data_IF_231368852975
#
_entry.id   IF_231368852975
#
_cell.length_a   1.000
_cell.length_b   1.000
_cell.length_c   1.000
_cell.angle_alpha   90.00
_cell.angle_beta   90.00
_cell.angle_gamma   90.00
#
_symmetry.space_group_name_H-M   'P 1'
#
loop_
_entity.id
_entity.type
_entity.pdbx_description
1 polymer ?
#
# COMPACT_ATOMS: atom_id res chain seq x y z
N UNK A 1 2.23 24.58 -3.04
CA UNK A 1 0.76 24.48 -3.21
C UNK A 1 0.17 23.09 -2.66
N UNK A 2 -0.23 23.24 -1.39
CA UNK A 2 -0.64 22.04 -0.45
C UNK A 2 -1.68 21.27 -1.24
N UNK A 3 -2.10 20.52 -0.62
CA UNK A 3 -3.12 18.99 -1.13
C UNK A 3 -4.42 19.90 -0.73
N UNK A 4 -5.50 20.22 -1.22
CA UNK A 4 -7.04 20.86 -0.86
C UNK A 4 -7.13 19.88 0.07
N UNK A 5 -7.38 21.22 1.50
CA UNK A 5 -8.27 20.28 2.79
C UNK A 5 -9.45 19.47 2.29
N UNK A 6 -10.00 19.78 1.13
CA UNK A 6 -10.89 18.47 0.62
C UNK A 6 -10.41 17.23 0.29
N UNK A 7 -9.32 17.24 -0.51
CA UNK A 7 -9.30 15.88 -1.43
C UNK A 7 -8.04 15.31 0.08
N UNK A 8 -7.72 15.97 0.70
CA UNK A 8 -6.88 15.05 1.62
C UNK A 8 -8.00 14.54 2.69
N UNK A 9 -9.70 15.23 2.83
CA UNK A 9 -10.57 14.21 3.95
C UNK A 9 -10.72 13.34 3.00
N UNK A 10 -11.26 13.14 2.29
CA UNK A 10 -11.60 12.56 1.08
C UNK A 10 -10.69 11.63 0.86
N UNK A 11 -9.58 11.00 1.10
CA UNK A 11 -8.34 10.18 0.86
C UNK A 11 -8.37 9.48 2.61
N UNK A 12 -8.74 10.74 3.68
CA UNK A 12 -8.66 10.01 5.02
C UNK A 12 -9.71 9.29 5.49
N UNK A 13 -11.08 9.69 4.39
CA UNK A 13 -12.04 8.85 5.13
C UNK A 13 -12.81 7.60 4.39
N UNK A 14 -11.68 7.37 3.01
CA UNK A 14 -11.57 6.19 2.14
C UNK A 14 -10.28 5.20 2.48
N UNK A 15 -9.38 5.74 3.14
CA UNK A 15 -8.84 5.26 3.88
C UNK A 15 -8.98 4.74 5.11
N UNK A 16 -9.41 5.14 6.01
CA UNK A 16 -10.42 4.72 7.62
C UNK A 16 -11.62 3.80 6.83
N UNK A 17 -12.17 3.61 5.67
CA UNK A 17 -12.99 2.59 4.86
C UNK A 17 -12.00 1.53 5.28
N UNK A 18 -11.14 1.50 4.11
CA UNK A 18 -10.09 0.66 3.81
C UNK A 18 -9.67 -0.32 5.31
N UNK A 19 -9.28 0.36 6.01
CA UNK A 19 -9.03 -0.13 7.12
C UNK A 19 -9.85 -0.87 7.75
N UNK A 20 -10.89 -0.54 8.22
CA UNK A 20 -12.33 -1.04 8.69
C UNK A 20 -12.70 -1.92 7.76
N UNK A 21 -12.93 -2.02 6.51
CA UNK A 21 -12.61 -3.06 5.70
C UNK A 21 -11.65 -4.91 6.27
N UNK A 22 -10.38 -3.86 6.52
CA UNK A 22 -9.65 -4.63 6.48
C UNK A 22 -9.41 -5.72 7.77
N UNK A 23 -9.20 -5.10 8.69
CA UNK A 23 -8.96 -5.23 10.02
C UNK A 23 -10.50 -5.79 11.16
N UNK A 24 -11.76 -5.39 10.44
CA UNK A 24 -13.32 -5.43 11.34
C UNK A 24 -13.84 -6.32 10.47
N UNK A 25 -14.29 -6.09 9.67
CA UNK A 25 -15.26 -6.41 8.44
C UNK A 25 -14.79 -7.78 7.72
N UNK A 26 -13.64 -7.56 7.64
CA UNK A 26 -12.90 -9.01 6.91
C UNK A 26 -12.92 -10.57 7.89
N UNK A 27 -13.25 -10.53 9.14
CA UNK A 27 -13.66 -11.75 10.35
C UNK A 27 -14.84 -11.59 10.16
N UNK A 28 -16.02 -11.09 9.65
CA UNK A 28 -17.08 -11.58 9.16
C UNK A 28 -17.82 -11.83 7.84
N UNK A 29 -17.00 -12.22 7.38
CA UNK A 29 -17.06 -12.38 6.02
C UNK A 29 -17.97 -13.52 5.88
N UNK A 30 -19.18 -13.91 4.84
CA UNK A 30 -19.73 -14.66 4.97
C UNK A 30 -19.10 -16.23 4.42
N UNK A 31 -18.91 -17.21 5.08
CA UNK A 31 -18.16 -19.02 4.46
C UNK A 31 -18.64 -18.73 2.57
N UNK A 32 -20.02 -18.46 2.22
CA UNK A 32 -20.59 -18.52 1.03
C UNK A 32 -19.73 -17.36 0.24
N UNK A 33 -18.88 -16.14 0.61
CA UNK A 33 -18.33 -15.13 -0.20
C UNK A 33 -17.26 -15.22 0.52
N UNK A 34 -15.89 -16.26 0.64
CA UNK A 34 -14.70 -15.46 1.33
C UNK A 34 -14.32 -14.43 1.08
N UNK A 35 -13.60 -13.33 1.16
CA UNK A 35 -12.63 -12.90 1.70
C UNK A 35 -13.47 -11.32 0.74
N UNK A 36 -14.94 -11.03 1.13
CA UNK A 36 -16.32 -10.34 0.27
C UNK A 36 -14.95 -8.82 0.71
N UNK A 37 -15.11 -8.52 1.97
CA UNK A 37 -14.25 -7.12 2.41
C UNK A 37 -12.79 -7.23 2.06
N UNK A 38 -11.80 -7.73 1.56
CA UNK A 38 -10.62 -7.71 1.49
C UNK A 38 -10.78 -7.06 -0.20
N UNK A 39 -11.98 -7.84 -0.91
CA UNK A 39 -12.37 -6.94 -2.55
C UNK A 39 -12.85 -5.95 -2.61
N UNK A 40 -13.53 -5.70 -1.43
CA UNK A 40 -14.34 -4.00 -0.80
C UNK A 40 -13.67 -3.32 -1.08
N UNK A 41 -12.10 -3.42 0.03
CA UNK A 41 -11.28 -2.71 0.37
C UNK A 41 -9.82 -2.46 -1.05
N UNK A 42 -10.02 -3.46 -1.55
CA UNK A 42 -9.06 -3.33 -3.06
C UNK A 42 -9.78 -2.23 -3.87
N UNK A 43 -11.14 -2.30 -4.36
CA UNK A 43 -11.73 -1.57 -5.30
C UNK A 43 -11.54 0.18 -4.65
N UNK A 44 -11.72 0.41 -3.44
CA UNK A 44 -11.24 1.34 -2.59
C UNK A 44 -10.05 2.16 -2.77
N UNK A 45 -9.44 0.91 -2.69
CA UNK A 45 -7.58 1.12 -2.85
C UNK A 45 -7.04 1.62 -4.48
N UNK A 46 -7.74 1.08 -4.96
CA UNK A 46 -7.66 1.28 -6.73
C UNK A 46 -7.92 2.70 -7.31
N UNK A 47 -9.56 3.35 -6.71
CA UNK A 47 -9.80 4.84 -6.83
C UNK A 47 -8.68 5.63 -5.99
N UNK A 48 -8.63 5.36 -4.85
CA UNK A 48 -7.41 5.94 -4.48
C UNK A 48 -5.83 6.34 -5.06
N UNK A 49 -5.79 5.23 -5.88
CA UNK A 49 -4.36 5.10 -6.43
C UNK A 49 -4.59 5.90 -7.46
N UNK A 50 -5.60 6.08 -8.41
CA UNK A 50 -5.84 6.80 -9.37
C UNK A 50 -6.33 8.51 -9.18
N UNK A 51 -6.31 8.92 -8.08
CA UNK A 51 -6.76 10.07 -7.23
C UNK A 51 -5.30 10.68 -6.89
N UNK A 52 -4.23 9.79 -6.40
CA UNK A 52 -3.15 10.02 -6.26
C UNK A 52 -2.51 10.53 -7.37
N UNK A 53 -2.12 9.57 -8.26
CA UNK A 53 -1.52 9.95 -9.45
C UNK A 53 -2.06 10.92 -9.94
N UNK A 54 -3.31 11.21 -10.46
CA UNK A 54 -3.61 12.49 -11.11
C UNK A 54 -3.09 13.89 -10.14
N UNK A 55 -3.16 13.58 -8.77
CA UNK A 55 -2.38 14.72 -7.77
C UNK A 55 -1.25 15.00 -8.29
N UNK A 56 -0.62 13.82 -8.47
CA UNK A 56 1.15 13.70 -8.91
C UNK A 56 1.28 14.61 -10.00
N UNK A 57 0.49 14.00 -11.64
CA UNK A 57 0.71 14.56 -12.21
C UNK A 57 0.24 15.94 -12.89
N UNK A 58 -0.66 16.37 -12.09
CA UNK A 58 -0.82 17.96 -12.37
C UNK A 58 -0.40 18.99 -11.15
N UNK A 59 0.69 18.42 -10.47
CA UNK A 59 1.27 19.33 -9.67
C UNK A 59 3.23 19.36 -10.36
N UNK A 60 3.29 20.91 -10.60
CA UNK A 60 4.75 20.72 -10.72
C UNK A 60 5.67 20.71 -9.17
N UNK A 61 6.27 19.66 -9.17
CA UNK A 61 6.74 19.25 -8.00
C UNK A 61 7.61 19.56 -7.24
N UNK A 62 8.24 20.53 -7.08
CA UNK A 62 9.34 21.12 -6.30
C UNK A 62 9.43 21.21 -4.88
N UNK A 63 9.45 20.41 -3.97
CA UNK A 63 8.85 20.54 -2.16
C UNK A 63 8.42 19.03 -1.39
N UNK A 64 8.78 19.54 -0.27
CA UNK A 64 8.33 18.58 0.74
C UNK A 64 7.20 17.76 0.49
N UNK A 65 5.84 18.46 -0.04
CA UNK A 65 4.50 17.57 0.02
C UNK A 65 4.76 16.48 -0.70
N UNK A 66 5.42 16.56 -1.57
CA UNK A 66 6.45 15.74 -2.99
C UNK A 66 6.18 14.23 -2.28
N UNK A 67 7.31 13.84 -0.92
CA UNK A 67 7.62 13.24 -0.37
C UNK A 67 6.33 12.20 0.32
N UNK A 68 5.27 13.17 0.62
CA UNK A 68 4.43 12.65 1.74
C UNK A 68 3.23 11.86 0.46
N UNK A 69 3.11 12.85 -1.00
CA UNK A 69 2.06 12.28 -1.61
C UNK A 69 2.78 10.57 -1.78
N UNK A 70 4.19 10.82 -2.22
CA UNK A 70 4.70 9.84 -2.47
C UNK A 70 4.85 8.52 -1.60
N UNK A 71 4.54 8.81 -0.31
CA UNK A 71 4.61 8.04 0.82
C UNK A 71 3.49 7.17 1.04
N UNK A 72 1.87 8.32 0.42
CA UNK A 72 0.73 7.80 0.15
C UNK A 72 0.59 7.16 -0.73
N UNK A 73 0.71 7.13 -1.49
CA UNK A 73 1.24 5.86 -3.10
C UNK A 73 1.43 5.03 -2.35
N UNK A 74 2.55 5.11 -2.20
CA UNK A 74 3.48 3.57 -1.48
C UNK A 74 2.88 3.26 -0.40
N UNK A 75 1.96 3.18 0.33
CA UNK A 75 1.16 2.66 1.28
C UNK A 75 -0.13 2.36 0.88
N UNK A 76 -0.59 2.84 -0.80
CA UNK A 76 -1.75 2.31 -1.34
C UNK A 76 -1.20 0.89 -2.04
N UNK A 77 0.06 1.02 -2.49
CA UNK A 77 0.71 -0.07 -2.99
C UNK A 77 0.87 -1.32 -2.28
N UNK A 78 1.48 -0.58 -1.01
CA UNK A 78 1.44 -2.05 0.15
C UNK A 78 0.19 -2.68 0.38
N UNK A 79 -0.72 -2.13 0.68
CA UNK A 79 -2.05 -2.49 0.60
C UNK A 79 -2.56 -3.19 -0.26
N UNK A 80 -2.28 -2.97 -1.09
CA UNK A 80 -2.74 -3.66 -2.69
C UNK A 80 -2.31 -5.09 -2.58
N UNK A 81 -0.40 -4.85 -2.28
CA UNK A 81 -0.06 -5.93 -2.03
C UNK A 81 -0.07 -7.01 -1.35
N UNK A 82 -0.74 -6.46 -0.71
CA UNK A 82 -1.17 -7.28 0.80
C UNK A 82 -2.28 -8.25 0.59
N UNK A 83 -3.84 -7.19 0.02
CA UNK A 83 -4.89 -7.85 0.01
C UNK A 83 -4.93 -9.00 -1.39
N UNK A 84 -3.52 -8.60 -2.02
CA UNK A 84 -3.90 -9.59 -3.24
C UNK A 84 -2.82 -10.98 -2.79
N UNK A 85 -1.85 -10.54 -2.09
CA UNK A 85 -1.31 -11.65 -1.51
C UNK A 85 -2.46 -12.60 -0.31
N UNK A 86 -3.37 -12.08 0.59
CA UNK A 86 -3.98 -12.57 1.12
C UNK A 86 -5.73 -13.39 0.83
N UNK A 87 -5.92 -12.37 -0.54
CA UNK A 87 -6.41 -13.59 -1.40
C UNK A 87 -5.82 -14.44 -2.45
N UNK A 88 -4.78 -14.80 -2.17
CA UNK A 88 -4.30 -16.17 -2.93
C UNK A 88 -3.68 -15.50 -4.16
N UNK A 89 -4.12 -14.25 -4.73
CA UNK A 89 -3.31 -13.92 -5.68
C UNK A 89 -1.73 -13.25 -6.00
N UNK A 90 -1.00 -13.97 -5.43
CA UNK A 90 0.86 -14.11 -5.05
C UNK A 90 1.15 -13.08 -5.95
N UNK A 91 1.22 -13.80 -7.26
CA UNK A 91 2.02 -12.86 -8.50
C UNK A 91 0.97 -11.53 -8.52
N UNK A 92 0.14 -11.13 -8.64
CA UNK A 92 -0.55 -9.83 -8.52
C UNK A 92 0.10 -9.14 -7.72
N UNK A 93 0.68 -9.88 -6.26
CA UNK A 93 0.49 -9.22 -4.85
C UNK A 93 2.07 -8.53 -4.74
N UNK A 94 3.18 -9.51 -5.51
CA UNK A 94 4.51 -9.45 -5.89
C UNK A 94 4.41 -8.16 -6.91
N UNK A 95 3.72 -8.12 -8.00
CA UNK A 95 3.57 -6.98 -8.71
C UNK A 95 3.73 -5.37 -7.74
N UNK A 96 2.97 -5.68 -7.11
CA UNK A 96 2.21 -4.34 -6.16
C UNK A 96 3.07 -3.99 -5.57
N UNK A 97 4.27 -4.87 -4.60
CA UNK A 97 4.82 -4.94 -3.64
C UNK A 97 6.41 -3.83 -4.31
N UNK A 98 6.29 -4.72 -5.48
CA UNK A 98 7.20 -4.27 -6.01
C UNK A 98 7.22 -2.92 -6.56
N UNK A 99 6.01 -2.43 -6.68
CA UNK A 99 5.88 -1.03 -7.30
C UNK A 99 5.96 0.03 -5.94
N UNK A 100 5.71 -0.60 -4.84
CA UNK A 100 5.77 0.36 -3.92
C UNK A 100 6.80 0.28 -3.72
N UNK A 101 7.78 -0.51 -3.74
CA UNK A 101 9.63 -0.62 -3.68
C UNK A 101 9.72 0.45 -4.35
N UNK A 102 9.88 0.35 -5.68
CA UNK A 102 9.94 1.52 -6.95
C UNK A 102 9.67 2.68 -6.95
N UNK A 103 8.94 2.89 -5.84
CA UNK A 103 7.87 4.30 -5.26
C UNK A 103 8.55 4.96 -4.27
N UNK A 104 9.27 4.35 -3.58
CA UNK A 104 9.92 4.89 -1.66
C UNK A 104 11.14 4.92 -2.02
N UNK A 105 11.89 4.05 -3.40
CA UNK A 105 13.42 4.13 -3.44
C UNK A 105 14.04 4.92 -2.99
N UNK A 106 13.96 6.35 -3.32
CA UNK A 106 14.84 7.80 -3.40
C UNK A 106 14.48 8.22 -2.57
N UNK A 107 13.67 7.97 -1.01
CA UNK A 107 13.25 8.26 -0.22
C UNK A 107 12.95 7.95 0.98
N UNK A 108 13.81 6.69 1.08
CA UNK A 108 14.05 5.78 2.22
C UNK A 108 14.02 6.02 3.78
N UNK A 109 15.06 7.27 3.29
CA UNK A 109 16.14 7.62 4.90
C UNK A 109 15.04 8.58 5.23
N UNK A 110 14.36 9.33 4.68
CA UNK A 110 13.60 10.30 5.22
C UNK A 110 12.39 9.51 6.58
N UNK A 111 12.52 10.57 7.36
CA UNK A 111 11.14 9.94 8.69
C UNK A 111 10.15 9.72 8.59
N UNK A 112 9.39 9.99 7.35
CA UNK A 112 8.14 9.82 6.82
C UNK A 112 8.09 8.66 6.24
N UNK A 113 9.06 8.13 5.68
CA UNK A 113 9.20 6.63 4.53
C UNK A 113 9.40 5.45 5.74
N UNK A 114 9.94 5.61 6.81
CA UNK A 114 10.71 4.72 7.68
C UNK A 114 9.51 3.49 8.21
N UNK A 115 8.50 3.98 8.01
CA UNK A 115 7.43 3.02 8.98
C UNK A 115 6.98 2.47 7.02
N UNK A 116 7.08 2.90 6.38
CA UNK A 116 6.27 2.24 4.99
C UNK A 116 7.68 1.12 4.61
N UNK A 117 8.74 1.42 4.79
CA UNK A 117 9.85 0.45 3.78
C UNK A 117 9.89 -0.73 4.76
N UNK A 118 10.12 -0.46 6.46
CA UNK A 118 9.93 -1.62 7.62
C UNK A 118 8.78 -2.92 6.85
N UNK A 119 7.52 -2.16 6.35
CA UNK A 119 6.22 -2.76 6.86
C UNK A 119 6.72 -3.46 5.34
N UNK A 120 6.90 -2.77 4.18
CA UNK A 120 7.00 -3.59 2.90
C UNK A 120 8.26 -4.71 2.56
N UNK A 121 9.40 -4.28 3.59
CA UNK A 121 10.35 -5.64 3.94
C UNK A 121 10.32 -6.48 4.10
N UNK A 122 8.94 -6.34 5.32
CA UNK A 122 8.09 -7.56 6.18
C UNK A 122 7.88 -8.39 5.41
N UNK A 123 6.83 -7.07 4.61
CA UNK A 123 5.60 -8.07 3.60
C UNK A 123 6.83 -9.11 2.55
N UNK A 124 7.97 -8.26 1.87
CA UNK A 124 8.65 -8.99 0.69
C UNK A 124 9.04 -10.47 1.94
N UNK A 125 9.49 -10.38 3.18
CA UNK A 125 9.97 -11.40 3.87
C UNK A 125 9.33 -12.61 4.10
N UNK A 126 7.77 -11.98 4.81
CA UNK A 126 6.64 -12.80 4.43
C UNK A 126 6.22 -13.57 3.36
N UNK A 127 6.59 -13.10 1.69
CA UNK A 127 6.43 -13.38 0.71
C UNK A 127 7.17 -14.46 0.01
N UNK A 128 8.19 -14.51 0.45
CA UNK A 128 9.69 -15.13 -0.11
C UNK A 128 9.62 -15.83 0.69
N UNK A 129 9.20 -16.35 2.37
CA UNK A 129 9.50 -17.39 3.24
C UNK A 129 9.65 -18.34 2.86
N UNK A 130 7.89 -18.78 2.00
CA UNK A 130 7.91 -19.46 2.20
C UNK A 130 8.06 -20.52 0.52
N UNK A 131 9.01 -19.98 -0.49
CA UNK A 131 9.28 -20.26 -1.45
C UNK A 131 10.92 -20.25 -1.56
N UNK A 132 11.39 -18.94 -1.56
CA UNK A 132 12.62 -18.88 -1.25
C UNK A 132 13.48 -18.25 -0.08
N UNK A 133 13.97 -19.33 0.92
CA UNK A 133 14.02 -18.22 2.32
C UNK A 133 15.39 -17.61 2.15
N UNK A 134 16.38 -18.06 1.16
CA UNK A 134 17.37 -16.95 0.92
C UNK A 134 16.82 -15.52 0.29
N UNK A 135 16.35 -15.81 -0.53
CA UNK A 135 15.53 -14.53 -0.57
C UNK A 135 14.51 -13.45 0.45
N UNK A 136 13.87 -14.41 1.12
CA UNK A 136 13.26 -13.54 2.26
C UNK A 136 14.49 -12.74 3.38
N UNK A 137 15.82 -14.14 3.62
CA UNK A 137 16.12 -13.92 4.61
C UNK A 137 17.10 -12.48 4.40
N UNK A 138 17.60 -11.89 2.81
CA UNK A 138 17.81 -10.39 2.42
C UNK A 138 17.24 -9.89 2.30
N UNK A 139 15.65 -9.46 2.95
CA UNK A 139 14.52 -8.41 3.09
C UNK A 139 14.75 -8.65 4.07
N UNK A 140 14.65 -9.46 5.10
CA UNK A 140 14.43 -9.39 6.56
C UNK A 140 15.33 -8.90 7.48
N UNK A 141 16.63 -8.86 6.60
CA UNK A 141 18.00 -7.80 7.23
C UNK A 141 17.99 -6.67 6.23
N UNK A 142 16.85 -6.49 5.80
CA UNK A 142 16.46 -4.66 5.40
C UNK A 142 15.54 -3.77 5.96
N UNK A 143 14.65 -4.64 6.71
CA UNK A 143 13.54 -4.03 7.45
C UNK A 143 14.21 -3.67 8.71
#
# INVERSE_FOLDING_TARGET
MTITKEAFVDLQEKYTKVMKLLEEDSKLDPETEPFLSKYSARQILIGMKANIENLIRNQSTDGQDNVKITAMLGVIYLYLGMVAIDTEEISTGERHLEKCKETIEKHQEKPEMILLTLNMYNQFGILWSQREPEKSKVYLEKA
#
